data_IF_309119728698
#
_entry.id   IF_309119728698
#
_cell.length_a   1.000
_cell.length_b   1.000
_cell.length_c   1.000
_cell.angle_alpha   90.00
_cell.angle_beta   90.00
_cell.angle_gamma   90.00
#
_symmetry.space_group_name_H-M   'P 1'
#
loop_
_entity.id
_entity.type
_entity.pdbx_description
1 polymer ?
#
# COMPACT_ATOMS: atom_id res chain seq x y z
N UNK A 1 0.83 14.15 14.82
CA UNK A 1 1.35 14.20 13.57
C UNK A 1 1.12 15.68 13.22
N UNK A 2 2.32 15.96 12.61
CA UNK A 2 3.22 17.41 12.46
C UNK A 2 2.71 17.93 11.09
N UNK A 3 2.26 18.83 10.62
CA UNK A 3 1.91 19.41 9.33
C UNK A 3 2.71 18.80 8.35
N UNK A 4 4.18 19.22 8.23
CA UNK A 4 4.95 18.72 7.69
C UNK A 4 5.12 17.27 7.16
N UNK A 5 5.06 16.06 8.22
CA UNK A 5 4.64 14.85 8.10
C UNK A 5 3.24 14.57 7.28
N UNK A 6 2.08 15.81 7.34
CA UNK A 6 1.34 14.98 6.14
C UNK A 6 1.30 15.28 5.10
N UNK A 7 2.46 16.78 4.62
CA UNK A 7 2.77 17.18 3.79
C UNK A 7 3.21 15.82 3.19
N UNK A 8 4.28 15.15 3.53
CA UNK A 8 5.12 14.24 3.19
C UNK A 8 4.65 12.79 2.33
N UNK A 9 3.58 12.65 3.44
CA UNK A 9 2.50 11.80 2.85
C UNK A 9 1.79 11.59 2.03
N UNK A 10 1.08 13.12 1.89
CA UNK A 10 0.48 13.50 0.47
C UNK A 10 1.08 13.35 -0.90
N UNK A 11 2.05 13.47 -1.23
CA UNK A 11 3.39 13.06 -2.14
C UNK A 11 3.08 11.86 -2.19
N UNK A 12 2.90 10.78 -1.84
CA UNK A 12 2.91 9.69 -1.99
C UNK A 12 1.53 9.29 -2.08
N UNK A 13 0.36 10.65 -1.88
CA UNK A 13 -1.04 9.50 -2.37
C UNK A 13 -1.41 8.96 -3.44
N UNK A 14 -1.68 7.30 -3.81
CA UNK A 14 -1.99 6.87 -4.88
C UNK A 14 -3.22 7.63 -5.77
N UNK A 15 -3.65 8.32 -5.47
CA UNK A 15 -4.70 9.46 -5.96
C UNK A 15 -3.97 10.28 -6.82
N UNK A 16 -3.04 10.88 -6.41
CA UNK A 16 -2.27 12.02 -6.89
C UNK A 16 -1.01 11.49 -7.36
N UNK A 17 -0.66 10.54 -6.98
CA UNK A 17 0.40 10.01 -7.46
C UNK A 17 0.73 10.58 -9.35
N UNK A 18 -0.03 9.75 -10.44
CA UNK A 18 0.54 10.49 -11.18
C UNK A 18 0.34 12.17 -11.52
N UNK A 19 -0.11 12.92 -10.99
CA UNK A 19 -0.19 13.93 -10.80
C UNK A 19 0.53 14.92 -10.63
N UNK A 20 1.71 14.08 -9.67
CA UNK A 20 2.85 14.33 -8.51
C UNK A 20 3.82 13.86 -10.05
N UNK A 21 3.98 12.91 -10.54
CA UNK A 21 5.11 12.73 -11.44
C UNK A 21 4.89 13.86 -12.68
N UNK A 22 3.82 14.42 -12.93
CA UNK A 22 3.16 14.82 -14.32
C UNK A 22 4.15 16.17 -13.82
N UNK A 23 3.92 16.87 -12.71
CA UNK A 23 3.90 18.24 -12.84
C UNK A 23 5.48 17.79 -11.75
N UNK A 24 6.42 17.10 -12.06
CA UNK A 24 7.37 17.01 -11.55
C UNK A 24 7.92 17.22 -9.94
N UNK A 25 6.74 16.98 -9.11
CA UNK A 25 6.82 16.92 -7.46
C UNK A 25 7.33 15.75 -7.48
N UNK A 26 7.61 14.41 -8.04
CA UNK A 26 7.74 12.84 -7.74
C UNK A 26 8.62 12.70 -9.00
N UNK A 27 9.40 11.60 -8.98
CA UNK A 27 9.62 10.79 -9.98
C UNK A 27 9.26 9.38 -9.73
N UNK A 28 9.67 8.81 -11.18
CA UNK A 28 8.88 7.31 -11.43
C UNK A 28 9.88 6.74 -9.89
N UNK A 29 11.34 6.92 -9.67
CA UNK A 29 12.52 6.52 -9.08
C UNK A 29 12.09 6.31 -7.67
N UNK A 30 11.33 7.64 -7.44
CA UNK A 30 11.04 7.78 -5.84
C UNK A 30 9.75 6.99 -5.56
N UNK A 31 8.87 6.94 -6.62
CA UNK A 31 7.49 5.80 -6.47
C UNK A 31 8.06 4.38 -5.72
N UNK A 32 8.80 4.44 -6.78
CA UNK A 32 9.54 2.56 -6.73
C UNK A 32 9.96 2.49 -5.54
N UNK A 33 11.02 3.15 -5.11
CA UNK A 33 11.86 3.12 -3.66
C UNK A 33 10.90 2.85 -2.65
N UNK A 34 10.05 4.06 -2.69
CA UNK A 34 8.89 3.88 -1.54
C UNK A 34 8.21 2.40 -1.72
N UNK A 35 7.64 2.15 -2.71
CA UNK A 35 6.62 0.81 -2.82
C UNK A 35 7.77 -0.09 -2.68
N UNK A 36 9.07 -0.74 -2.56
CA UNK A 36 10.13 -1.77 -1.99
C UNK A 36 10.20 -1.39 -0.73
N UNK A 37 10.43 0.12 -0.19
CA UNK A 37 10.61 0.21 1.38
C UNK A 37 9.04 -0.50 2.43
N UNK A 38 7.65 -0.53 1.58
CA UNK A 38 6.86 -0.85 2.10
C UNK A 38 6.53 -2.25 2.65
N UNK A 39 6.05 -2.43 3.95
CA UNK A 39 6.17 -3.83 4.78
C UNK A 39 5.37 -4.55 4.05
N UNK A 40 5.49 -5.71 3.61
CA UNK A 40 3.95 -6.49 3.37
C UNK A 40 3.61 -7.25 4.41
N UNK A 41 2.43 -6.61 4.18
CA UNK A 41 1.09 -6.94 4.88
C UNK A 41 0.76 -8.36 4.65
N UNK A 42 0.88 -8.87 3.64
CA UNK A 42 -0.03 -9.94 3.48
C UNK A 42 0.75 -11.11 4.12
N UNK A 43 2.01 -11.36 4.43
CA UNK A 43 2.95 -12.37 5.29
C UNK A 43 2.97 -12.13 6.72
N UNK A 44 2.38 -10.98 7.03
CA UNK A 44 1.86 -10.10 8.40
C UNK A 44 0.66 -10.76 9.04
N UNK A 45 -0.14 -11.03 7.82
CA UNK A 45 -1.79 -11.53 8.10
C UNK A 45 -1.43 -12.90 8.70
N UNK A 46 -2.55 -13.16 9.22
CA UNK A 46 -2.94 -14.19 9.91
C UNK A 46 -3.44 -15.03 9.21
N UNK A 47 -2.99 -16.57 8.50
CA UNK A 47 -3.66 -17.12 7.47
C UNK A 47 -4.88 -17.80 8.40
N UNK A 48 -5.98 -17.63 8.23
CA UNK A 48 -7.21 -18.55 8.88
C UNK A 48 -7.14 -19.63 7.41
N UNK A 49 -7.05 -20.43 7.77
CA UNK A 49 -7.05 -22.22 7.24
C UNK A 49 -8.71 -22.48 7.78
N UNK A 50 -9.64 -21.97 6.55
CA UNK A 50 -11.04 -22.22 6.51
C UNK A 50 -11.02 -24.07 6.34
N UNK A 51 -11.11 -24.34 7.25
CA UNK A 51 -11.55 -25.98 6.93
C UNK A 51 -12.79 -26.33 6.62
N UNK A 52 -13.24 -26.94 4.98
CA UNK A 52 -14.23 -27.16 4.55
C UNK A 52 -14.54 -28.45 4.87
N UNK A 53 -15.86 -27.98 6.08
CA UNK A 53 -16.78 -29.28 6.57
C UNK A 53 -17.70 -29.37 5.30
N UNK A 54 -16.67 -30.35 4.32
CA UNK A 54 -17.94 -30.81 3.73
C UNK A 54 -19.38 -31.84 4.49
N UNK A 55 -19.89 -30.61 5.14
CA UNK A 55 -21.15 -30.88 5.14
C UNK A 55 -22.37 -31.83 3.84
N UNK A 56 -21.89 -33.34 3.80
CA UNK A 56 -22.53 -34.04 2.69
C UNK A 56 -24.04 -33.75 3.64
N UNK A 57 -25.55 -33.06 3.04
CA UNK A 57 -26.27 -32.79 3.40
C UNK A 57 -27.23 -34.22 2.98
N UNK A 58 -27.34 -35.47 3.88
CA UNK A 58 -28.06 -36.28 3.45
C UNK A 58 -29.51 -36.02 3.47
#
# INVERSE_FOLDING_TARGET
MSLNKALENLKFDKRLEELNIKMGRLTQSEVDKQTAALPDLESQSEKLDIEKEDKDVI
#
